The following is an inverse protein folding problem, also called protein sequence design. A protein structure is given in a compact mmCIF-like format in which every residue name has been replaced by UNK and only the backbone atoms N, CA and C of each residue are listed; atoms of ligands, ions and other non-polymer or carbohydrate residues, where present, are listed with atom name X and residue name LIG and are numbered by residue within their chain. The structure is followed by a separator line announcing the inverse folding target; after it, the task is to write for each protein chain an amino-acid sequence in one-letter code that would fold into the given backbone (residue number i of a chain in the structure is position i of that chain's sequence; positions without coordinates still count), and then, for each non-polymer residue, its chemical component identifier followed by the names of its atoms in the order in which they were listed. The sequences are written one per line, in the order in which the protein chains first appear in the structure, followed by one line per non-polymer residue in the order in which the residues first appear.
data_IF_404614774949
#
_entry.id   IF_404614774949
#
_cell.length_a   1.000
_cell.length_b   1.000
_cell.length_c   1.000
_cell.angle_alpha   90.00
_cell.angle_beta   90.00
_cell.angle_gamma   90.00
#
_symmetry.space_group_name_H-M   'P 1'
#
loop_
_entity.id
_entity.type
_entity.pdbx_description
1 polymer ?
#
# COMPACT_ATOMS: atom_id res chain seq x y z
N UNK A 1 5.65 6.39 8.85
CA UNK A 1 4.48 6.64 8.03
C UNK A 1 3.02 6.98 8.83
N UNK A 2 2.51 7.62 8.00
CA UNK A 2 1.38 8.56 8.97
C UNK A 2 -0.39 7.69 8.02
N UNK A 3 -0.74 7.30 9.22
CA UNK A 3 -2.43 6.87 8.33
C UNK A 3 -3.10 7.50 8.29
N UNK A 4 -2.88 8.90 8.89
CA UNK A 4 -4.24 10.10 8.24
C UNK A 4 -4.62 9.87 7.06
N UNK A 5 -3.60 9.28 6.12
CA UNK A 5 -4.23 9.69 4.38
C UNK A 5 -4.83 8.53 3.76
N UNK A 6 -4.89 7.29 4.39
CA UNK A 6 -5.45 6.02 3.94
C UNK A 6 -6.80 6.04 3.11
N UNK A 7 -7.28 6.75 3.43
CA UNK A 7 -8.77 7.22 2.73
C UNK A 7 -8.60 7.59 1.61
N UNK A 8 -7.77 8.66 1.50
CA UNK A 8 -7.97 9.97 0.55
C UNK A 8 -6.95 8.81 -0.65
N UNK A 9 -6.36 8.46 -0.12
CA UNK A 9 -4.86 7.59 -1.07
C UNK A 9 -6.20 6.41 -1.49
N UNK A 10 -6.68 5.38 -0.86
CA UNK A 10 -7.82 4.42 -0.98
C UNK A 10 -8.50 4.71 -2.16
N UNK A 11 -9.39 6.30 -2.20
CA UNK A 11 -9.61 6.78 -3.07
C UNK A 11 -9.35 7.14 -4.30
N UNK A 12 -8.44 8.17 -4.40
CA UNK A 12 -7.35 8.29 -5.80
C UNK A 12 -7.25 6.97 -6.50
N UNK A 13 -7.16 6.12 -5.84
CA UNK A 13 -5.90 5.21 -6.72
C UNK A 13 -7.35 3.73 -6.86
N UNK A 14 -8.49 4.07 -6.65
CA UNK A 14 -9.70 3.17 -6.55
C UNK A 14 -9.64 1.88 -5.87
N UNK A 15 -8.81 1.86 -4.40
CA UNK A 15 -8.71 0.51 -3.87
C UNK A 15 -9.24 0.94 -2.27
N UNK A 16 -9.24 -0.25 -2.12
CA UNK A 16 -9.88 -0.19 -0.42
C UNK A 16 -8.94 0.35 0.68
N UNK A 17 -9.45 0.74 1.33
CA UNK A 17 -8.91 1.58 2.30
C UNK A 17 -7.84 0.52 3.14
N UNK A 18 -8.19 -0.61 3.34
CA UNK A 18 -7.58 -1.87 3.91
C UNK A 18 -6.11 -2.39 3.38
N UNK A 19 -6.18 -2.20 2.13
CA UNK A 19 -5.38 -2.44 1.70
C UNK A 19 -4.10 -1.25 1.64
N UNK A 20 -4.16 -0.06 1.70
CA UNK A 20 -3.39 1.14 1.57
C UNK A 20 -3.64 0.81 3.07
N UNK A 21 -3.59 0.74 3.94
CA UNK A 21 -3.02 -0.37 5.31
C UNK A 21 -2.51 -0.61 5.62
N UNK A 22 -2.68 -2.27 4.95
CA UNK A 22 -1.50 -3.26 4.77
C UNK A 22 -0.46 -2.94 3.99
N UNK A 23 -0.40 -2.67 3.26
CA UNK A 23 0.82 -1.91 2.21
C UNK A 23 1.43 -1.41 3.05
N UNK A 24 0.66 -0.07 4.06
CA UNK A 24 1.65 1.19 4.32
C UNK A 24 2.27 0.28 5.60
N UNK A 25 1.74 -0.58 6.34
CA UNK A 25 2.25 -1.09 7.62
C UNK A 25 3.50 -1.73 6.99
N UNK A 26 3.18 -2.66 6.08
CA UNK A 26 4.41 -3.64 5.66
C UNK A 26 5.50 -2.98 5.15
N UNK A 27 5.37 -1.03 4.37
CA UNK A 27 6.47 -0.45 4.20
C UNK A 27 6.61 -0.16 5.21
N UNK A 28 6.39 0.18 6.18
CA UNK A 28 6.86 0.45 7.72
C UNK A 28 7.98 -0.31 8.40
N UNK A 29 7.46 -1.84 8.10
CA UNK A 29 8.45 -2.68 8.49
C UNK A 29 9.37 -3.43 7.69
N UNK A 30 9.53 -2.13 6.79
CA UNK A 30 11.40 -2.43 5.78
C UNK A 30 10.72 -3.38 4.05
N UNK A 31 9.57 -3.90 4.37
CA UNK A 31 9.24 -4.73 3.12
C UNK A 31 9.43 -3.94 1.60
N UNK A 32 10.12 -3.99 0.96
CA UNK A 32 9.87 -3.95 0.12
C UNK A 32 8.87 -4.21 -1.13
N UNK A 33 8.86 -3.16 -2.55
CA UNK A 33 7.48 -3.40 -3.43
C UNK A 33 7.34 -4.59 -3.90
N UNK A 34 8.71 -5.33 -4.59
CA UNK A 34 9.03 -6.71 -5.14
C UNK A 34 8.51 -7.38 -3.88
N UNK A 35 8.76 -7.66 -3.00
CA UNK A 35 8.68 -8.77 -1.67
C UNK A 35 6.52 -8.57 -0.89
N UNK A 36 6.24 -7.56 -1.19
CA UNK A 36 5.09 -7.63 -0.94
C UNK A 36 4.19 -8.04 -2.21
N UNK A 37 4.27 -7.75 -3.25
CA UNK A 37 3.41 -7.99 -4.68
C UNK A 37 3.75 -9.46 -4.55
N UNK A 38 4.38 -10.11 -4.16
CA UNK A 38 4.88 -11.35 -4.11
C UNK A 38 4.51 -12.64 -2.63
N UNK A 39 4.58 -11.93 -2.12
CA UNK A 39 4.85 -12.98 -0.48
C UNK A 39 3.56 -12.85 0.23
N UNK A 40 3.42 -11.09 0.05
CA UNK A 40 2.28 -10.66 0.53
C UNK A 40 0.96 -10.34 0.26
N UNK A 41 0.15 -11.26 -1.04
CA UNK A 41 -0.85 -10.86 -1.46
C UNK A 41 -2.05 -11.52 -0.52
N UNK A 42 -2.43 -12.15 0.07
CA UNK A 42 -3.00 -12.28 1.11
C UNK A 42 -3.44 -10.82 2.26
N UNK A 43 -2.42 -10.25 2.77
CA UNK A 43 -2.41 -8.99 3.08
C UNK A 43 -3.03 -8.27 2.79
N UNK A 44 -2.61 -7.68 1.21
CA UNK A 44 -2.99 -7.14 0.64
C UNK A 44 -4.22 -7.19 -0.35
N UNK A 45 -4.84 -7.82 -0.15
CA UNK A 45 -5.68 -8.08 -0.84
C UNK A 45 -5.53 -8.43 -2.68
N UNK A 46 -4.61 -9.30 -2.60
CA UNK A 46 -3.79 -9.30 -4.07
C UNK A 46 -3.48 -7.86 -4.83
N UNK A 47 -3.20 -7.18 -4.38
CA UNK A 47 -2.34 -6.14 -4.89
C UNK A 47 -1.41 -6.47 -5.82
N UNK A 48 -0.91 -5.99 -7.00
CA UNK A 48 0.37 -5.86 -8.21
C UNK A 48 1.12 -5.34 -7.96
N UNK A 49 2.37 -5.25 -8.25
CA UNK A 49 3.62 -4.63 -8.11
C UNK A 49 3.42 -3.06 -8.18
N UNK A 50 2.27 -2.64 -9.33
CA UNK A 50 2.06 -1.39 -9.93
C UNK A 50 1.10 -0.75 -8.80
N UNK A 51 0.09 -1.22 -8.11
CA UNK A 51 -0.73 -1.24 -7.29
C UNK A 51 0.65 -0.50 -6.04
N UNK A 52 1.02 -1.37 -5.57
CA UNK A 52 1.90 -1.55 -4.16
C UNK A 52 2.61 -0.10 -4.45
N UNK A 53 3.30 -0.05 -5.69
CA UNK A 53 4.12 0.93 -5.54
C UNK A 53 3.62 2.86 -6.22
N UNK A 54 2.43 2.77 -6.70
CA UNK A 54 1.35 3.73 -6.54
C UNK A 54 0.90 4.24 -5.27
N UNK A 55 0.74 3.39 -3.98
CA UNK A 55 0.36 3.65 -2.46
C UNK A 55 1.59 4.02 -2.04
N UNK A 56 2.53 3.65 -2.17
CA UNK A 56 3.97 4.06 -1.68
C UNK A 56 4.60 5.37 -1.90
N UNK A 57 4.07 5.67 -3.07
CA UNK A 57 4.43 7.16 -4.55
C UNK A 57 3.88 7.47 -3.60
N UNK A 58 1.92 7.78 -3.48
CA UNK A 58 0.99 8.21 -2.76
C UNK A 58 2.15 8.91 -1.50
N UNK A 59 1.93 7.77 -0.55
CA UNK A 59 2.38 7.86 0.94
C UNK A 59 3.95 8.72 1.29
N UNK A 60 4.50 8.97 -0.18
CA UNK A 60 5.80 8.96 0.25
C UNK A 60 5.31 11.31 -0.35
N UNK A 61 4.47 11.60 -0.59
CA UNK A 61 3.64 12.64 -1.34
C UNK A 61 3.03 13.78 -0.08
N UNK A 62 2.73 12.93 0.95
CA UNK A 62 1.79 13.46 1.92
C UNK A 62 2.49 12.91 3.74
#
# INVERSE_FOLDING_TARGET
MDLAHVSQIAAELRIKPDQVRATAELLADGATVPFIARYRKEATGSLDEVAITSIRDRLAQL
#
